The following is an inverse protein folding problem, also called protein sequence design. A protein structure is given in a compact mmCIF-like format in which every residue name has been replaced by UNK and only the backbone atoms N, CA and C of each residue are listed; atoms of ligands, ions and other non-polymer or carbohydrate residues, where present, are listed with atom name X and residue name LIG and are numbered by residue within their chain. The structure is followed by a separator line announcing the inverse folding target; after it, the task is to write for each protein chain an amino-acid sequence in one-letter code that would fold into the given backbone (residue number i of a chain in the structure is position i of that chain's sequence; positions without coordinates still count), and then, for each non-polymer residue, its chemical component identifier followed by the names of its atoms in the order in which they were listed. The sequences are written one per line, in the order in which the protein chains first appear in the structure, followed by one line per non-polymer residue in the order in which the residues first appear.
data_IF_886970641549
#
_entry.id   IF_886970641549
#
_cell.length_a   1.000
_cell.length_b   1.000
_cell.length_c   1.000
_cell.angle_alpha   90.00
_cell.angle_beta   90.00
_cell.angle_gamma   90.00
#
_symmetry.space_group_name_H-M   'P 1'
#
loop_
_entity.id
_entity.type
_entity.pdbx_description
1 polymer ?
#
# COMPACT_ATOMS: atom_id res chain seq x y z
N UNK A 1 -41.88 46.56 10.73
CA UNK A 1 -40.62 47.26 10.10
C UNK A 1 -39.84 46.43 10.45
N UNK A 2 -39.92 44.98 9.62
CA UNK A 2 -38.75 44.42 9.93
C UNK A 2 -37.44 44.73 9.25
N UNK A 3 -36.71 45.34 10.23
CA UNK A 3 -35.11 45.80 9.13
C UNK A 3 -34.33 44.57 8.00
N UNK A 4 -34.10 44.58 6.82
CA UNK A 4 -33.54 44.14 5.78
C UNK A 4 -32.14 43.64 6.20
N UNK A 5 -31.61 42.80 7.00
CA UNK A 5 -30.55 42.58 6.44
C UNK A 5 -29.55 42.37 5.71
N UNK A 6 -28.57 42.62 5.38
CA UNK A 6 -27.97 42.87 3.95
C UNK A 6 -27.09 41.72 4.31
N UNK A 7 -26.79 40.95 5.03
CA UNK A 7 -25.44 40.01 5.06
C UNK A 7 -25.90 38.58 4.00
N UNK A 8 -24.55 38.08 3.20
CA UNK A 8 -24.82 37.34 2.50
C UNK A 8 -25.19 36.12 3.07
N UNK A 9 -26.50 35.49 3.11
CA UNK A 9 -26.58 34.28 2.84
C UNK A 9 -25.43 33.25 3.33
N UNK A 10 -25.36 32.66 4.06
CA UNK A 10 -24.54 31.02 4.62
C UNK A 10 -24.91 30.15 3.13
N UNK A 11 -23.55 30.63 2.29
CA UNK A 11 -23.61 29.60 1.05
C UNK A 11 -23.55 27.80 1.49
N UNK A 12 -24.56 27.38 1.07
CA UNK A 12 -24.09 25.69 1.04
C UNK A 12 -22.83 25.40 0.83
N UNK A 13 -22.11 25.02 1.82
CA UNK A 13 -20.62 24.39 1.81
C UNK A 13 -20.62 23.75 0.58
N UNK A 14 -19.27 22.78 0.16
CA UNK A 14 -19.00 21.51 -0.91
C UNK A 14 -19.56 20.32 0.19
N UNK A 15 -20.48 19.82 -0.21
CA UNK A 15 -20.84 18.52 0.53
C UNK A 15 -19.74 17.43 0.62
N UNK A 16 -20.16 17.06 2.47
CA UNK A 16 -19.37 16.93 3.04
C UNK A 16 -19.18 15.03 2.51
N UNK A 17 -17.72 14.92 2.89
CA UNK A 17 -17.14 13.65 2.30
C UNK A 17 -17.79 12.49 2.42
N UNK A 18 -18.52 12.44 3.43
CA UNK A 18 -19.84 11.59 4.42
C UNK A 18 -20.95 10.95 3.04
N UNK A 19 -21.01 12.30 2.09
CA UNK A 19 -22.21 11.89 1.05
C UNK A 19 -21.65 10.64 0.27
N UNK A 20 -20.50 10.08 0.12
CA UNK A 20 -20.23 8.66 -0.45
C UNK A 20 -19.98 7.14 0.59
N UNK A 21 -20.63 6.53 -0.22
CA UNK A 21 -20.48 5.42 0.26
C UNK A 21 -19.53 4.70 0.77
N UNK A 22 -18.52 5.23 1.63
CA UNK A 22 -17.45 4.82 2.09
C UNK A 22 -17.51 2.94 2.41
N UNK A 23 -18.40 2.77 3.13
CA UNK A 23 -18.56 1.02 3.33
C UNK A 23 -18.83 0.71 1.88
N UNK A 24 -19.37 0.90 0.91
CA UNK A 24 -19.13 -0.13 -0.12
C UNK A 24 -17.72 0.01 -0.71
N UNK A 25 -17.42 1.35 -1.14
CA UNK A 25 -15.75 1.88 -1.41
C UNK A 25 -14.90 0.85 -0.56
N UNK A 26 -14.69 0.06 0.73
CA UNK A 26 -13.92 -0.47 1.53
C UNK A 26 -14.60 -2.25 1.59
N UNK A 27 -15.63 -2.38 1.02
CA UNK A 27 -15.98 -4.02 0.65
C UNK A 27 -15.45 -4.17 -1.09
N UNK A 28 -15.42 -3.15 -1.51
CA UNK A 28 -14.64 -3.23 -2.81
C UNK A 28 -13.41 -3.56 -2.97
N UNK A 29 -12.78 -2.97 -2.23
CA UNK A 29 -11.02 -3.54 -1.78
C UNK A 29 -10.84 -4.39 -1.38
N UNK A 30 -12.29 -4.44 -0.12
CA UNK A 30 -11.83 -5.97 1.04
C UNK A 30 -11.86 -7.40 0.19
N UNK A 31 -13.33 -7.33 -0.87
CA UNK A 31 -13.32 -8.35 -1.81
C UNK A 31 -12.14 -9.06 -2.56
N UNK A 32 -11.38 -7.66 -3.36
CA UNK A 32 -10.61 -8.02 -4.55
C UNK A 32 -9.71 -6.60 -3.71
N UNK A 33 -8.61 -6.79 -3.32
CA UNK A 33 -7.63 -6.13 -2.45
C UNK A 33 -6.68 -5.56 -3.74
N UNK A 34 -6.25 -6.48 -4.67
CA UNK A 34 -5.75 -6.05 -6.33
C UNK A 34 -6.71 -5.48 -6.87
N UNK A 35 -7.76 -4.91 -6.95
CA UNK A 35 -8.65 -3.93 -7.95
C UNK A 35 -7.83 -2.76 -7.95
N UNK A 36 -7.53 -1.78 -9.36
CA UNK A 36 -7.29 -0.52 -9.23
C UNK A 36 -8.06 0.16 -8.97
N UNK A 37 -7.59 1.48 -8.55
CA UNK A 37 -8.46 2.69 -8.41
C UNK A 37 -9.55 2.96 -9.19
N UNK A 38 -8.67 3.02 -10.80
CA UNK A 38 -9.54 3.39 -11.77
C UNK A 38 -10.64 2.53 -12.33
N UNK A 39 -10.37 0.93 -11.76
CA UNK A 39 -11.86 -0.02 -12.01
C UNK A 39 -12.76 -0.21 -11.10
N UNK A 40 -12.10 0.58 -9.70
CA UNK A 40 -12.76 0.96 -8.73
C UNK A 40 -13.81 2.00 -8.93
N UNK A 41 -13.02 2.91 -9.03
CA UNK A 41 -13.96 4.34 -9.88
C UNK A 41 -15.03 3.95 -10.91
N UNK A 42 -14.95 3.17 -11.75
CA UNK A 42 -15.69 3.07 -12.52
C UNK A 42 -16.98 2.32 -12.31
N UNK A 43 -16.53 1.26 -11.49
CA UNK A 43 -17.80 0.50 -10.82
C UNK A 43 -18.49 0.85 -9.93
N UNK A 44 -18.01 1.38 -9.00
CA UNK A 44 -18.81 2.67 -8.18
C UNK A 44 -19.67 3.92 -8.99
N UNK A 45 -18.99 4.17 -10.04
CA UNK A 45 -19.58 5.58 -10.28
C UNK A 45 -19.38 6.55 -9.93
N UNK A 46 -17.69 6.56 -9.32
CA UNK A 46 -17.30 8.16 -8.44
C UNK A 46 -16.11 8.24 -9.32
N UNK A 47 -15.96 9.94 -9.19
CA UNK A 47 -14.70 10.25 -9.69
C UNK A 47 -13.67 10.08 -8.85
N UNK A 48 -12.63 9.47 -9.82
CA UNK A 48 -11.20 8.74 -9.13
C UNK A 48 -10.60 10.00 -8.27
N UNK A 49 -10.92 11.01 -8.35
CA UNK A 49 -10.21 12.39 -7.38
C UNK A 49 -10.86 11.83 -6.08
N UNK A 50 -12.06 12.23 -6.23
CA UNK A 50 -12.91 11.98 -5.02
C UNK A 50 -12.51 9.78 -4.36
N UNK A 51 -12.33 9.15 -5.19
CA UNK A 51 -12.05 7.51 -4.43
C UNK A 51 -10.59 7.91 -4.14
N UNK A 52 -9.70 8.54 -4.47
CA UNK A 52 -8.54 8.70 -4.11
C UNK A 52 -7.72 9.65 -2.70
N UNK A 53 -9.27 10.63 -2.86
CA UNK A 53 -9.23 11.38 -1.53
C UNK A 53 -9.84 10.02 -0.12
N UNK A 54 -10.72 9.42 -0.58
CA UNK A 54 -11.84 8.75 0.49
C UNK A 54 -10.66 7.34 0.61
N UNK A 55 -9.55 6.65 -0.26
CA UNK A 55 -8.95 5.75 0.10
C UNK A 55 -7.64 6.57 0.80
N UNK A 56 -7.03 7.44 0.58
CA UNK A 56 -5.93 8.25 1.40
C UNK A 56 -6.58 8.46 2.93
N UNK A 57 -7.51 9.29 2.78
CA UNK A 57 -7.40 9.99 4.61
C UNK A 57 -8.59 9.49 5.04
N UNK A 58 -9.53 8.51 4.46
CA UNK A 58 -10.65 7.97 5.57
C UNK A 58 -10.63 6.74 5.51
N UNK A 59 -9.96 5.76 4.69
CA UNK A 59 -9.65 4.19 4.17
C UNK A 59 -7.92 4.32 4.86
N UNK A 60 -7.54 4.64 4.79
CA UNK A 60 -5.96 5.10 4.76
C UNK A 60 -5.04 3.18 4.20
N UNK A 61 -6.00 3.26 3.01
CA UNK A 61 -5.71 2.32 2.35
C UNK A 61 -4.19 2.71 1.12
N UNK A 62 -3.04 2.17 1.94
CA UNK A 62 -1.91 2.24 0.44
C UNK A 62 -1.40 1.18 -0.17
N UNK A 63 -1.00 1.84 -1.15
CA UNK A 63 -0.83 1.00 -2.84
C UNK A 63 -0.20 -0.41 -1.91
N UNK A 64 -0.67 -1.65 -2.01
CA UNK A 64 0.05 -2.81 -1.37
C UNK A 64 1.60 -2.70 -2.12
N UNK A 65 2.66 -2.35 -1.78
CA UNK A 65 3.81 -2.54 -2.55
C UNK A 65 3.95 -3.83 -3.16
N UNK A 66 3.76 -4.37 -4.53
CA UNK A 66 4.10 -5.72 -4.65
C UNK A 66 5.75 -6.07 -4.14
N UNK A 67 6.11 -6.57 -3.28
CA UNK A 67 7.31 -6.96 -3.30
C UNK A 67 7.84 -8.34 -4.38
N UNK A 68 8.34 -7.82 -5.20
CA UNK A 68 8.21 -9.40 -5.89
C UNK A 68 8.55 -10.59 -5.31
N UNK A 69 8.70 -11.13 -4.54
CA UNK A 69 8.26 -12.70 -4.08
C UNK A 69 8.63 -13.83 -4.98
N UNK A 70 9.81 -14.18 -4.49
CA UNK A 70 9.66 -15.50 -5.28
C UNK A 70 8.63 -16.64 -5.21
N UNK A 71 8.27 -16.89 -6.42
CA UNK A 71 7.30 -17.71 -6.40
C UNK A 71 7.34 -18.92 -6.00
N UNK A 72 6.57 -18.97 -4.55
CA UNK A 72 6.43 -19.97 -3.36
C UNK A 72 5.73 -21.08 -3.85
N UNK A 73 6.12 -22.39 -4.83
CA UNK A 73 6.01 -23.33 -5.18
C UNK A 73 5.28 -23.75 -4.15
N UNK A 74 3.74 -24.83 -4.16
CA UNK A 74 3.58 -25.95 -2.83
C UNK A 74 4.28 -26.48 -2.19
N UNK A 75 5.57 -27.11 -2.74
CA UNK A 75 7.06 -27.57 -2.40
C UNK A 75 8.00 -26.87 -1.77
N UNK A 76 7.73 -25.75 -2.19
CA UNK A 76 9.03 -24.51 -1.89
C UNK A 76 8.50 -24.50 -0.02
N UNK A 77 7.48 -25.11 0.54
CA UNK A 77 7.06 -25.22 2.18
C UNK A 77 8.54 -25.76 2.75
N UNK A 78 9.37 -26.35 2.41
CA UNK A 78 10.11 -26.38 3.49
C UNK A 78 11.41 -25.31 4.33
N UNK A 79 10.91 -24.29 3.98
CA UNK A 79 11.96 -22.89 4.68
C UNK A 79 11.09 -22.78 6.18
N UNK A 80 10.40 -23.46 6.23
CA UNK A 80 10.15 -23.34 7.77
C UNK A 80 11.54 -24.13 8.75
N UNK A 81 11.91 -25.62 8.31
CA UNK A 81 12.62 -26.14 8.33
C UNK A 81 14.25 -24.76 8.62
N UNK A 82 14.45 -24.47 7.92
CA UNK A 82 15.71 -23.37 8.24
C UNK A 82 15.15 -22.31 9.28
N UNK A 83 14.33 -21.88 9.13
CA UNK A 83 13.27 -21.06 10.62
C UNK A 83 13.67 -21.68 11.40
N UNK A 84 13.26 -22.85 12.24
CA UNK A 84 12.75 -23.55 13.08
C UNK A 84 14.24 -24.31 13.68
N UNK A 85 15.35 -24.40 12.59
CA UNK A 85 16.54 -24.91 12.83
C UNK A 85 17.79 -23.72 13.00
N UNK A 86 17.06 -22.47 12.43
CA UNK A 86 17.82 -21.19 13.12
C UNK A 86 17.44 -20.83 14.72
N UNK A 87 16.06 -21.06 14.85
CA UNK A 87 15.50 -20.93 16.31
C UNK A 87 16.15 -21.68 17.29
N UNK A 88 16.49 -22.92 17.16
CA UNK A 88 17.42 -24.34 17.98
C UNK A 88 18.49 -23.96 18.16
N UNK A 89 19.08 -23.09 17.06
CA UNK A 89 20.68 -22.67 17.13
C UNK A 89 20.92 -21.55 17.89
N UNK A 90 20.00 -20.21 18.07
CA UNK A 90 19.89 -19.46 19.07
C UNK A 90 19.88 -20.36 20.03
N UNK A 91 18.89 -20.83 20.65
CA UNK A 91 18.46 -21.44 21.90
C UNK A 91 20.13 -22.13 22.74
N UNK A 92 20.36 -22.74 21.84
CA UNK A 92 21.02 -23.91 22.08
C UNK A 92 22.47 -22.97 22.38
N UNK A 93 22.84 -21.86 21.64
CA UNK A 93 24.26 -20.86 22.04
C UNK A 93 24.13 -19.44 22.15
N UNK A 94 23.86 -18.50 23.01
CA UNK A 94 23.49 -17.12 22.87
C UNK A 94 24.71 -16.19 21.79
N UNK A 95 26.29 -16.55 21.21
CA UNK A 95 26.90 -16.35 20.43
C UNK A 95 26.54 -16.86 19.10
N UNK A 96 25.75 -17.80 18.76
CA UNK A 96 25.22 -18.73 17.45
C UNK A 96 25.34 -17.00 16.43
N UNK A 97 24.50 -16.56 16.63
CA UNK A 97 24.69 -15.14 15.95
C UNK A 97 25.57 -14.50 14.97
N UNK A 98 26.77 -14.18 16.29
CA UNK A 98 27.73 -13.69 15.88
C UNK A 98 28.79 -14.18 14.96
N UNK A 99 28.65 -15.43 15.03
CA UNK A 99 29.26 -16.16 13.85
C UNK A 99 28.82 -17.00 13.00
N UNK A 100 27.51 -16.22 12.61
CA UNK A 100 26.80 -17.02 11.23
C UNK A 100 27.08 -15.89 9.99
N UNK A 101 27.63 -16.28 8.82
CA UNK A 101 28.28 -15.29 7.56
C UNK A 101 26.83 -15.93 6.82
N UNK A 102 26.16 -14.76 6.13
CA UNK A 102 25.11 -14.94 4.72
C UNK A 102 26.40 -14.62 3.70
N UNK A 103 26.96 -15.48 3.04
CA UNK A 103 26.75 -15.31 1.39
C UNK A 103 25.91 -15.17 0.41
N UNK A 104 25.43 -14.40 0.28
CA UNK A 104 24.57 -13.72 -0.99
C UNK A 104 25.23 -13.71 -2.03
N UNK A 105 25.24 -14.73 -3.38
CA UNK A 105 25.94 -14.52 -4.24
C UNK A 105 24.26 -14.32 -5.33
N UNK A 106 23.79 -12.67 -5.48
CA UNK A 106 22.88 -11.95 -6.12
C UNK A 106 23.44 -11.19 -7.21
N UNK A 107 23.68 -11.92 -8.18
CA UNK A 107 23.98 -11.19 -9.43
C UNK A 107 22.57 -10.48 -9.88
N UNK A 108 22.33 -9.45 -9.63
CA UNK A 108 21.14 -8.75 -10.28
C UNK A 108 21.99 -7.81 -11.19
N UNK A 109 21.45 -8.50 -12.75
CA UNK A 109 21.56 -7.82 -13.73
C UNK A 109 20.52 -6.88 -13.75
N UNK A 110 21.44 -5.79 -13.57
CA UNK A 110 20.51 -4.27 -13.74
C UNK A 110 20.35 -4.09 -14.95
N UNK A 111 19.34 -4.14 -15.44
CA UNK A 111 19.05 -3.47 -16.88
C UNK A 111 17.70 -2.11 -16.63
N UNK A 112 19.10 -1.14 -16.71
CA UNK A 112 19.14 0.19 -15.93
C UNK A 112 19.98 0.87 -17.31
N UNK A 113 19.42 0.38 -18.77
CA UNK A 113 20.06 1.62 -19.53
C UNK A 113 19.97 2.73 -18.92
N UNK A 114 21.14 3.43 -19.03
CA UNK A 114 21.58 4.72 -19.50
C UNK A 114 20.07 6.36 -18.97
N UNK A 115 20.42 6.26 -17.82
CA UNK A 115 19.98 8.02 -17.57
C UNK A 115 21.16 8.82 -16.63
N UNK A 116 22.37 8.97 -17.10
CA UNK A 116 23.01 9.96 -16.75
C UNK A 116 21.90 11.30 -17.22
N UNK A 117 22.10 11.87 -16.05
CA UNK A 117 21.89 13.61 -15.75
C UNK A 117 21.84 14.28 -14.88
N UNK A 118 23.27 14.33 -14.75
CA UNK A 118 24.36 15.74 -14.23
C UNK A 118 23.10 16.50 -13.29
N UNK A 119 24.29 16.22 -12.08
CA UNK A 119 23.87 18.09 -11.07
C UNK A 119 24.75 17.89 -10.70
N UNK A 120 25.95 18.39 -10.75
CA UNK A 120 26.87 18.78 -9.67
C UNK A 120 27.14 19.80 -9.74
N UNK A 121 26.49 21.17 -8.75
CA UNK A 121 27.38 22.11 -8.54
C UNK A 121 26.71 22.96 -7.24
#
# INVERSE_FOLDING_TARGET
MTTGSVLPKPKPGRPSRSFYDVKGIQETFRRRPRKSSHSAAQHLQIPRSTLHDIEDKILRLYACKLQLLHELKPDDKPHRTFAEEMLQKMEEDENFLQRVMFSNKATFHGLLTDTILEYGD
#
